data_IF_817815909964
#
_entry.id   IF_817815909964
#
_cell.length_a   1.000
_cell.length_b   1.000
_cell.length_c   1.000
_cell.angle_alpha   90.00
_cell.angle_beta   90.00
_cell.angle_gamma   90.00
#
_symmetry.space_group_name_H-M   'P 1'
#
loop_
_entity.id
_entity.type
_entity.pdbx_description
1 polymer ?
#
# COMPACT_ATOMS: atom_id res chain seq x y z
N UNK A 1 42.34 2.07 8.17
CA UNK A 1 40.77 3.00 8.98
C UNK A 1 39.78 2.01 8.30
N UNK A 2 38.48 2.60 8.55
CA UNK A 2 37.05 1.82 8.45
C UNK A 2 37.14 3.00 7.16
N UNK A 3 36.26 2.51 6.22
CA UNK A 3 36.02 3.42 4.98
C UNK A 3 34.08 3.66 5.15
N UNK A 4 34.14 5.04 5.37
CA UNK A 4 32.75 5.76 5.86
C UNK A 4 31.53 5.68 4.83
N UNK A 5 30.73 5.50 4.91
CA UNK A 5 29.37 5.65 4.54
C UNK A 5 28.90 6.82 3.94
N UNK A 6 28.52 7.69 3.08
CA UNK A 6 27.47 8.53 2.75
C UNK A 6 26.09 7.79 2.07
N UNK A 7 24.73 7.84 2.37
CA UNK A 7 23.69 7.50 1.94
C UNK A 7 23.49 9.22 1.35
N UNK A 8 23.13 8.90 -0.12
CA UNK A 8 22.44 10.10 -0.45
C UNK A 8 21.27 10.22 -1.23
N UNK A 9 20.30 10.54 -0.33
CA UNK A 9 19.01 10.32 -1.03
C UNK A 9 17.93 11.42 -2.10
N UNK A 10 17.72 11.26 -3.14
CA UNK A 10 16.97 12.28 -4.27
C UNK A 10 15.80 12.78 -3.77
N UNK A 11 15.59 13.67 -3.52
CA UNK A 11 13.88 13.70 -3.31
C UNK A 11 13.70 15.29 -4.07
N UNK A 12 14.86 15.94 -4.73
CA UNK A 12 14.60 17.30 -5.25
C UNK A 12 14.00 16.96 -6.31
N UNK A 13 13.36 16.21 -6.92
CA UNK A 13 12.37 15.90 -8.48
C UNK A 13 11.33 16.76 -8.45
N UNK A 14 10.84 17.13 -9.53
CA UNK A 14 9.42 17.82 -9.43
C UNK A 14 8.20 16.57 -9.93
N UNK A 15 7.88 15.69 -10.13
CA UNK A 15 7.65 14.50 -10.42
C UNK A 15 6.98 14.75 -11.76
N UNK A 16 7.29 15.05 -12.49
CA UNK A 16 6.26 15.55 -14.00
C UNK A 16 5.60 14.31 -14.28
N UNK A 17 6.37 13.12 -14.54
CA UNK A 17 5.57 12.12 -14.89
C UNK A 17 4.46 11.58 -14.19
N UNK A 18 4.12 11.80 -12.88
CA UNK A 18 2.92 11.32 -12.09
C UNK A 18 1.80 12.12 -12.03
N UNK A 19 1.46 13.29 -12.92
CA UNK A 19 0.11 13.80 -13.52
C UNK A 19 -0.11 14.61 -12.30
N UNK A 20 0.26 14.84 -10.99
CA UNK A 20 0.27 15.42 -9.54
C UNK A 20 1.25 16.05 -8.83
N UNK A 21 1.29 16.83 -8.19
CA UNK A 21 2.33 16.95 -6.98
C UNK A 21 3.10 16.01 -6.30
N UNK A 22 3.51 14.95 -7.00
CA UNK A 22 4.45 13.55 -6.31
C UNK A 22 5.38 14.04 -5.30
N UNK A 23 5.79 15.10 -4.94
CA UNK A 23 6.26 15.86 -3.42
C UNK A 23 5.43 15.72 -2.50
N UNK A 24 4.30 16.06 -2.73
CA UNK A 24 3.55 16.14 -1.64
C UNK A 24 2.83 14.61 -1.12
N UNK A 25 3.24 13.48 -2.15
CA UNK A 25 3.14 12.40 -1.61
C UNK A 25 3.94 11.50 -0.88
N UNK A 26 5.35 12.02 -2.07
CA UNK A 26 6.53 11.84 -1.35
C UNK A 26 6.62 12.31 0.52
N UNK A 27 6.49 13.54 0.26
CA UNK A 27 6.79 13.76 2.14
C UNK A 27 5.40 13.24 2.59
N UNK A 28 4.12 13.26 2.31
CA UNK A 28 3.27 13.67 3.07
C UNK A 28 2.28 11.84 3.48
N UNK A 29 2.76 11.02 1.89
CA UNK A 29 2.58 9.67 2.21
C UNK A 29 3.62 8.80 2.99
N UNK A 30 4.67 9.34 3.99
CA UNK A 30 5.64 8.32 4.61
C UNK A 30 6.45 8.30 4.04
N UNK A 31 6.49 7.84 2.33
CA UNK A 31 7.15 7.35 1.46
C UNK A 31 9.03 7.54 1.59
N UNK A 32 9.30 9.28 1.59
CA UNK A 32 10.54 9.46 2.02
C UNK A 32 10.79 9.03 3.25
N UNK A 33 9.92 9.14 4.68
CA UNK A 33 10.66 9.10 5.88
C UNK A 33 10.71 7.69 5.67
N UNK A 34 9.74 6.59 5.36
CA UNK A 34 10.54 5.17 4.64
C UNK A 34 11.64 5.16 4.41
N UNK A 35 11.44 5.50 3.09
CA UNK A 35 13.15 5.61 2.90
C UNK A 35 14.51 5.72 3.36
N UNK A 36 14.27 7.25 4.21
CA UNK A 36 15.47 7.79 5.16
C UNK A 36 15.24 6.57 6.31
N UNK A 37 14.53 6.05 6.84
CA UNK A 37 14.58 4.66 7.84
C UNK A 37 15.09 3.63 7.27
N UNK A 38 15.09 3.36 5.97
CA UNK A 38 15.89 1.97 5.58
C UNK A 38 17.35 2.39 5.92
N UNK A 39 17.87 3.67 5.49
CA UNK A 39 19.41 3.80 5.84
C UNK A 39 19.96 4.60 6.90
N UNK A 40 18.82 4.26 8.10
CA UNK A 40 19.20 4.61 9.65
C UNK A 40 19.63 3.55 9.90
N UNK A 41 21.23 3.19 10.02
CA UNK A 41 21.81 2.41 10.55
C UNK A 41 23.29 1.83 10.62
N UNK A 42 23.93 1.43 11.35
CA UNK A 42 25.23 1.37 11.79
C UNK A 42 26.02 1.86 10.46
N UNK A 43 25.92 0.89 9.63
CA UNK A 43 26.88 1.25 8.64
C UNK A 43 26.71 2.20 7.70
N UNK A 44 25.81 3.45 8.24
CA UNK A 44 25.52 4.72 7.27
C UNK A 44 25.96 5.72 8.26
N UNK A 45 27.19 6.62 7.87
CA UNK A 45 28.08 7.65 8.67
C UNK A 45 27.06 9.02 8.23
N UNK A 46 26.58 9.26 7.28
CA UNK A 46 25.81 10.36 6.78
C UNK A 46 25.15 9.72 5.89
N UNK A 47 23.40 11.09 6.12
CA UNK A 47 22.41 10.65 5.01
C UNK A 47 22.56 12.43 4.63
N UNK A 48 22.77 12.41 2.98
CA UNK A 48 22.34 14.07 2.50
C UNK A 48 21.11 13.77 2.28
N UNK A 49 19.84 14.35 2.05
CA UNK A 49 18.61 14.70 1.12
C UNK A 49 19.04 15.80 0.53
N UNK A 50 18.24 15.55 -0.53
CA UNK A 50 18.20 16.49 -1.98
C UNK A 50 17.10 17.22 -1.52
N UNK A 51 16.64 18.56 -1.45
CA UNK A 51 15.23 19.22 -1.17
C UNK A 51 15.46 20.07 -2.53
N UNK A 52 14.10 20.33 -3.48
CA UNK A 52 13.88 21.59 -4.40
C UNK A 52 14.08 22.62 -3.33
N UNK A 53 13.70 24.03 -3.75
CA UNK A 53 13.18 24.90 -2.75
C UNK A 53 11.88 25.23 -2.11
N UNK A 54 10.85 24.72 -2.67
CA UNK A 54 9.75 24.39 -2.45
C UNK A 54 9.29 23.55 -1.26
N UNK A 55 9.81 23.03 -0.71
CA UNK A 55 10.38 21.55 -0.12
C UNK A 55 10.80 21.32 1.03
N UNK A 56 11.75 22.31 0.52
CA UNK A 56 13.24 22.42 1.62
C UNK A 56 13.14 22.95 2.99
N UNK A 57 12.05 23.16 3.32
CA UNK A 57 11.44 23.14 4.47
C UNK A 57 10.71 21.71 5.78
N UNK A 58 10.03 21.33 4.70
CA UNK A 58 9.25 20.60 5.10
C UNK A 58 10.36 19.33 5.28
N UNK A 59 11.08 18.72 4.40
CA UNK A 59 12.27 18.00 4.14
C UNK A 59 13.14 18.18 5.74
N UNK A 60 13.51 19.02 6.06
CA UNK A 60 14.52 19.83 6.89
C UNK A 60 13.79 19.22 8.40
N UNK A 61 12.30 19.58 8.41
CA UNK A 61 11.73 19.62 9.87
C UNK A 61 11.35 17.84 9.63
N UNK A 62 11.56 16.78 8.39
CA UNK A 62 11.42 15.40 8.44
C UNK A 62 12.67 14.51 8.94
N UNK A 63 13.89 15.25 8.87
CA UNK A 63 15.52 14.68 9.36
C UNK A 63 16.15 15.33 10.41
N UNK A 64 14.77 16.07 10.67
CA UNK A 64 15.29 16.54 12.32
C UNK A 64 15.78 15.06 13.44
N UNK A 65 14.68 14.40 13.13
CA UNK A 65 14.67 13.46 14.14
C UNK A 65 16.44 11.97 13.94
N UNK A 66 16.90 12.80 13.08
CA UNK A 66 18.24 11.59 12.38
C UNK A 66 19.21 12.57 12.31
N UNK A 67 20.27 12.39 13.66
CA UNK A 67 21.24 13.34 14.01
C UNK A 67 22.42 13.25 12.86
N UNK A 68 22.66 12.00 11.33
CA UNK A 68 23.16 11.95 10.88
C UNK A 68 22.76 12.75 9.83
N UNK A 69 21.73 12.81 9.67
CA UNK A 69 21.31 13.94 8.25
C UNK A 69 20.99 15.48 8.04
N UNK A 70 21.63 15.55 6.89
CA UNK A 70 21.15 17.13 6.60
C UNK A 70 20.71 17.09 5.45
N UNK A 71 20.19 18.41 4.67
CA UNK A 71 19.56 18.94 3.54
C UNK A 71 20.37 19.51 2.87
N UNK A 72 20.42 19.30 1.75
CA UNK A 72 21.11 19.91 0.61
C UNK A 72 19.83 20.41 -0.26
N UNK A 73 20.17 21.84 -1.08
CA UNK A 73 19.09 22.37 -2.19
C UNK A 73 19.98 21.38 -3.06
N UNK A 74 18.86 21.29 -4.00
CA UNK A 74 18.64 20.53 -5.42
C UNK A 74 19.58 21.41 -6.42
N UNK A 75 19.54 21.18 -7.24
CA UNK A 75 19.42 22.05 -8.76
C UNK A 75 18.33 21.86 -9.72
N UNK A 76 18.87 22.22 -10.85
CA UNK A 76 18.17 22.27 -12.24
C UNK A 76 17.94 20.82 -12.54
N UNK A 77 18.41 19.72 -12.58
CA UNK A 77 18.45 18.42 -12.77
C UNK A 77 18.66 17.60 -11.72
N UNK A 78 18.41 16.31 -11.79
CA UNK A 78 18.88 15.16 -11.17
C UNK A 78 20.27 15.12 -10.91
N UNK A 79 21.15 15.12 -12.53
CA UNK A 79 22.50 15.00 -11.75
C UNK A 79 23.16 16.30 -11.35
N UNK A 80 22.86 17.41 -11.39
CA UNK A 80 22.95 18.58 -10.46
C UNK A 80 22.39 18.91 -9.40
N UNK A 81 21.16 17.63 -8.84
CA UNK A 81 20.76 17.75 -7.13
C UNK A 81 22.14 16.92 -6.60
N UNK A 82 22.48 15.95 -7.63
CA UNK A 82 23.10 14.92 -6.58
C UNK A 82 24.55 15.34 -7.00
N UNK A 83 25.51 16.19 -7.79
CA UNK A 83 26.70 16.71 -7.67
C UNK A 83 26.21 17.74 -6.44
N UNK A 84 25.11 18.79 -6.21
CA UNK A 84 25.99 19.17 -5.14
C UNK A 84 25.44 18.50 -3.39
N UNK A 85 24.71 17.52 -3.79
CA UNK A 85 25.34 16.42 -2.62
C UNK A 85 26.43 15.75 -2.69
N UNK A 86 27.32 15.58 -3.62
CA UNK A 86 28.44 14.60 -3.57
C UNK A 86 29.31 16.36 -2.81
N UNK A 87 29.57 17.14 -3.33
CA UNK A 87 30.15 18.25 -2.96
C UNK A 87 29.84 18.96 -1.58
N UNK A 88 29.10 18.19 -0.48
CA UNK A 88 28.67 18.52 0.87
C UNK A 88 28.55 16.88 1.64
N UNK A 89 29.08 15.67 1.05
CA UNK A 89 29.77 14.48 1.02
C UNK A 89 30.90 14.20 1.65
N UNK A 90 30.84 13.65 2.83
CA UNK A 90 32.55 13.90 3.49
C UNK A 90 33.26 12.82 3.65
N UNK A 91 32.34 11.54 3.63
CA UNK A 91 32.00 10.18 3.61
C UNK A 91 33.09 9.26 2.40
N UNK A 92 33.61 8.44 2.34
CA UNK A 92 34.44 7.42 1.28
C UNK A 92 33.83 6.99 0.33
N UNK A 93 32.97 6.61 0.53
CA UNK A 93 31.53 5.47 -0.46
C UNK A 93 30.27 6.62 -0.33
N UNK A 94 29.95 6.79 -1.27
CA UNK A 94 28.58 7.69 -1.62
C UNK A 94 27.23 6.58 -2.18
N UNK A 95 26.88 6.59 -1.35
CA UNK A 95 25.34 5.68 -2.04
C UNK A 95 24.41 6.63 -2.98
N UNK A 96 23.89 6.84 -3.94
CA UNK A 96 22.82 7.79 -4.15
C UNK A 96 21.82 6.54 -4.46
N UNK A 97 20.84 7.02 -3.73
CA UNK A 97 19.47 6.70 -3.97
C UNK A 97 18.04 7.53 -4.35
N UNK A 98 17.37 6.85 -5.02
CA UNK A 98 15.99 7.93 -5.27
C UNK A 98 15.38 7.90 -4.21
N UNK A 99 14.20 9.23 -3.40
CA UNK A 99 13.86 9.22 -2.15
C UNK A 99 12.18 8.41 -2.64
N UNK A 100 11.90 7.93 -4.33
CA UNK A 100 10.97 7.43 -4.60
C UNK A 100 10.80 5.68 -4.27
N UNK A 101 11.86 5.63 -3.77
CA UNK A 101 12.05 3.73 -3.59
C UNK A 101 12.06 3.54 -1.77
N UNK A 102 10.75 3.63 -1.42
CA UNK A 102 10.86 3.49 0.00
C UNK A 102 10.61 1.81 0.78
N UNK A 103 11.24 0.47 -0.82
CA UNK A 103 11.07 -0.17 -0.13
C UNK A 103 12.63 -1.34 -0.28
N UNK A 104 13.57 -0.40 -0.29
CA UNK A 104 15.05 -0.92 -0.46
C UNK A 104 15.35 -1.51 1.40
N UNK A 105 15.81 -2.86 1.12
CA UNK A 105 16.11 -3.41 2.18
C UNK A 105 17.53 -3.24 2.51
N UNK A 106 17.97 -3.74 4.02
CA UNK A 106 19.15 -3.41 4.49
C UNK A 106 20.08 -4.48 3.64
N UNK A 107 19.92 -5.59 3.31
CA UNK A 107 20.47 -6.33 2.57
C UNK A 107 21.08 -5.76 0.91
N UNK A 108 19.80 -5.16 0.62
CA UNK A 108 20.45 -4.27 -0.98
C UNK A 108 21.57 -3.61 -0.93
N UNK A 109 20.96 -2.49 0.60
CA UNK A 109 22.01 -1.65 0.82
C UNK A 109 23.98 -1.78 1.25
N UNK A 110 23.62 -3.10 2.25
CA UNK A 110 24.84 -3.64 2.69
C UNK A 110 25.84 -4.32 0.72
N UNK A 111 24.43 -5.10 0.35
CA UNK A 111 25.34 -5.58 -0.87
C UNK A 111 25.70 -4.49 -1.86
N UNK A 112 25.41 -3.54 -2.01
CA UNK A 112 25.64 -2.40 -2.72
C UNK A 112 26.96 -1.87 -2.35
N UNK A 113 27.12 -1.84 -0.66
CA UNK A 113 28.61 -1.33 -0.10
C UNK A 113 29.45 -2.45 -0.27
N UNK A 114 29.58 -3.51 -0.12
CA UNK A 114 30.28 -4.73 0.05
C UNK A 114 30.15 -4.49 -1.78
N UNK A 115 30.00 -4.17 -2.75
CA UNK A 115 30.25 -4.34 -4.22
C UNK A 115 31.43 -2.74 -4.38
N UNK A 116 31.19 -2.30 -3.66
CA UNK A 116 32.05 -0.58 -3.68
C UNK A 116 33.10 -1.26 -3.32
N UNK A 117 33.06 -1.74 -2.26
CA UNK A 117 34.99 -2.14 -0.96
C UNK A 117 34.86 -3.18 -2.53
N UNK A 118 34.87 -4.19 -2.75
CA UNK A 118 35.16 -5.29 -3.62
C UNK A 118 35.97 -4.56 -4.95
N UNK A 119 34.88 -4.08 -5.56
CA UNK A 119 35.15 -4.13 -7.35
C UNK A 119 35.29 -2.60 -7.59
N UNK A 120 35.07 -1.54 -7.21
CA UNK A 120 35.22 0.54 -6.61
C UNK A 120 33.58 0.81 -7.40
N UNK A 121 32.89 0.06 -7.26
CA UNK A 121 31.50 0.07 -7.77
C UNK A 121 30.29 -0.96 -7.61
N UNK A 122 29.06 -0.41 -7.20
CA UNK A 122 27.73 -1.61 -6.87
C UNK A 122 26.17 -0.75 -7.79
N UNK A 123 26.31 -1.26 -8.52
CA UNK A 123 24.71 -0.93 -9.08
C UNK A 123 23.72 -1.74 -9.00
N UNK A 124 22.99 -1.65 -8.01
CA UNK A 124 21.87 -2.43 -7.81
C UNK A 124 20.63 -2.82 -9.33
N UNK A 125 20.65 -4.05 -9.76
CA UNK A 125 19.56 -4.45 -10.90
C UNK A 125 18.91 -5.70 -10.49
N UNK A 126 17.94 -5.72 -11.17
CA UNK A 126 16.99 -7.23 -11.20
C UNK A 126 17.10 -7.57 -12.76
N UNK A 127 16.56 -8.97 -12.62
CA UNK A 127 16.74 -9.24 -14.65
C UNK A 127 15.46 -8.73 -14.93
N UNK A 128 15.26 -8.52 -16.31
CA UNK A 128 14.03 -8.44 -16.64
C UNK A 128 13.15 -9.45 -16.63
N UNK A 129 12.16 -8.72 -16.96
CA UNK A 129 11.34 -10.68 -16.89
C UNK A 129 10.04 -10.07 -18.08
N UNK A 130 9.95 -9.10 -18.47
CA UNK A 130 9.24 -9.07 -20.03
C UNK A 130 10.46 -8.69 -21.14
N UNK A 131 9.50 -9.18 -21.99
CA UNK A 131 10.58 -9.07 -23.44
C UNK A 131 10.98 -7.06 -23.99
N UNK A 132 11.66 -6.31 -23.88
CA UNK A 132 12.14 -5.27 -23.93
C UNK A 132 12.59 -4.96 -25.65
N UNK A 133 12.09 -3.72 -25.98
CA UNK A 133 11.82 -3.64 -27.62
C UNK A 133 12.39 -2.21 -27.47
N UNK A 134 13.63 -2.00 -28.37
CA UNK A 134 13.90 -0.71 -28.86
C UNK A 134 12.88 -0.38 -29.98
N UNK A 135 12.22 1.10 -30.02
CA UNK A 135 11.36 1.52 -30.75
C UNK A 135 11.35 2.92 -31.53
N UNK A 136 11.05 3.36 -33.00
CA UNK A 136 11.62 4.43 -33.65
C UNK A 136 10.27 4.51 -34.37
N UNK A 137 9.40 5.27 -34.53
CA UNK A 137 8.23 6.08 -34.69
C UNK A 137 7.34 5.27 -34.95
N UNK A 138 7.04 4.65 -33.74
CA UNK A 138 5.86 3.81 -33.29
C UNK A 138 6.10 2.07 -33.76
N UNK A 139 7.14 1.68 -34.24
CA UNK A 139 7.45 0.77 -34.75
C UNK A 139 8.77 0.01 -33.51
N UNK A 140 8.80 -1.49 -33.84
CA UNK A 140 10.00 -2.15 -33.14
C UNK A 140 11.25 -2.58 -33.80
N UNK A 141 12.47 -2.19 -33.89
CA UNK A 141 13.24 -2.03 -34.42
C UNK A 141 14.76 -2.84 -34.10
N UNK A 142 14.75 -3.22 -32.63
CA UNK A 142 15.29 -4.18 -32.43
C UNK A 142 14.52 -5.14 -31.20
N UNK A 143 14.65 -6.06 -30.61
CA UNK A 143 14.54 -6.39 -29.17
C UNK A 143 15.44 -7.49 -29.45
N UNK A 144 16.14 -7.03 -28.50
CA UNK A 144 17.17 -7.44 -27.51
C UNK A 144 17.39 -9.01 -26.77
N UNK A 145 18.20 -9.63 -26.57
CA UNK A 145 18.15 -10.73 -25.86
C UNK A 145 17.99 -10.16 -24.45
N UNK A 146 16.83 -10.81 -23.82
CA UNK A 146 16.33 -10.36 -22.27
C UNK A 146 17.38 -10.95 -21.42
N UNK A 147 18.00 -12.09 -21.85
CA UNK A 147 19.01 -12.57 -20.67
C UNK A 147 20.45 -11.58 -20.32
N UNK A 148 20.68 -10.57 -21.35
CA UNK A 148 21.52 -9.56 -21.09
C UNK A 148 21.01 -8.48 -20.79
N UNK A 149 19.88 -8.12 -20.43
CA UNK A 149 19.26 -7.09 -19.66
C UNK A 149 19.35 -7.19 -18.62
N UNK A 150 19.62 -5.79 -17.69
CA UNK A 150 19.04 -5.81 -16.15
C UNK A 150 18.46 -4.80 -15.91
N UNK A 151 17.21 -4.57 -15.01
CA UNK A 151 16.62 -3.23 -14.89
C UNK A 151 17.76 -2.58 -13.21
N UNK A 152 18.22 -1.21 -13.90
CA UNK A 152 18.52 -1.04 -13.19
C UNK A 152 17.99 -0.26 -12.25
N UNK A 153 18.22 -0.49 -10.50
CA UNK A 153 18.11 0.50 -9.56
C UNK A 153 18.42 0.81 -8.48
N UNK A 154 17.96 1.80 -7.86
CA UNK A 154 19.02 2.29 -6.93
C UNK A 154 18.82 1.50 -5.61
N UNK A 155 19.85 1.32 -4.22
CA UNK A 155 21.04 2.46 -4.37
C UNK A 155 21.87 2.31 -5.46
N UNK A 156 23.04 3.12 -6.15
CA UNK A 156 24.17 2.85 -7.29
C UNK A 156 25.20 3.69 -5.96
N UNK A 157 25.92 2.88 -5.51
CA UNK A 157 27.61 3.10 -4.69
C UNK A 157 28.72 3.41 -5.84
N UNK A 158 29.52 4.24 -5.08
CA UNK A 158 30.52 4.18 -5.67
C UNK A 158 32.02 5.22 -4.64
N UNK A 159 33.09 5.10 -4.63
CA UNK A 159 33.99 5.71 -4.31
C UNK A 159 33.76 7.10 -4.24
N UNK A 160 33.77 8.29 -3.40
CA UNK A 160 32.83 9.52 -3.45
C UNK A 160 33.94 10.10 -4.71
N UNK A 161 34.96 10.13 -4.56
CA UNK A 161 36.47 11.00 -5.45
C UNK A 161 36.01 10.71 -6.95
N UNK A 162 35.55 9.37 -6.94
CA UNK A 162 35.63 8.61 -8.64
C UNK A 162 34.13 9.51 -9.06
N UNK A 163 33.59 9.18 -8.22
CA UNK A 163 31.60 9.87 -9.13
C UNK A 163 31.81 11.35 -8.70
N UNK A 164 32.49 12.17 -7.83
CA UNK A 164 32.63 13.97 -8.09
C UNK A 164 33.00 13.95 -9.32
N UNK A 165 34.35 13.37 -9.35
CA UNK A 165 35.25 13.40 -10.52
C UNK A 165 34.48 13.18 -11.88
N UNK A 166 33.89 12.18 -12.34
CA UNK A 166 33.10 11.83 -13.65
C UNK A 166 31.63 12.64 -13.34
N UNK A 167 31.46 13.65 -12.46
CA UNK A 167 30.23 14.21 -12.80
C UNK A 167 31.28 15.91 -13.00
N UNK A 168 32.30 16.09 -12.71
CA UNK A 168 32.69 17.55 -12.82
C UNK A 168 33.15 17.33 -14.44
N UNK A 169 33.64 16.29 -14.98
CA UNK A 169 33.94 16.37 -16.46
C UNK A 169 32.48 15.81 -16.88
N UNK A 170 31.22 15.43 -16.63
CA UNK A 170 30.59 15.36 -17.16
C UNK A 170 29.48 16.90 -17.73
N UNK A 171 29.94 18.06 -16.78
CA UNK A 171 29.58 19.23 -16.41
C UNK A 171 30.77 20.38 -17.53
N UNK A 172 31.51 20.06 -17.51
CA UNK A 172 32.69 20.48 -18.19
C UNK A 172 32.10 20.15 -19.42
N UNK A 173 31.90 19.05 -20.14
CA UNK A 173 31.56 18.64 -21.59
C UNK A 173 30.74 19.49 -22.21
N UNK A 174 29.75 19.98 -21.31
CA UNK A 174 28.29 20.68 -21.61
C UNK A 174 27.20 19.45 -21.88
N UNK A 175 27.51 18.28 -21.40
CA UNK A 175 27.40 16.93 -22.02
C UNK A 175 25.76 16.79 -21.72
N UNK A 176 25.08 15.97 -22.50
CA UNK A 176 23.49 15.53 -22.32
C UNK A 176 23.05 15.17 -20.77
N UNK A 177 21.99 15.31 -20.73
CA UNK A 177 21.13 14.80 -19.73
C UNK A 177 21.29 13.18 -19.30
N UNK A 178 22.18 12.58 -18.55
CA UNK A 178 22.24 11.44 -18.15
C UNK A 178 20.88 11.24 -17.24
N UNK A 179 20.39 9.56 -16.86
CA UNK A 179 19.31 9.24 -16.60
C UNK A 179 19.54 9.07 -15.45
N UNK A 180 20.81 8.48 -14.94
CA UNK A 180 21.68 7.50 -14.04
C UNK A 180 22.47 7.92 -13.37
N UNK A 181 23.14 7.47 -12.33
CA UNK A 181 24.62 7.72 -11.90
C UNK A 181 25.67 6.64 -12.29
N UNK A 182 25.20 5.96 -12.95
CA UNK A 182 26.04 4.75 -13.50
C UNK A 182 26.12 5.11 -15.02
N UNK A 183 25.54 5.61 -15.45
CA UNK A 183 25.91 6.21 -17.05
C UNK A 183 26.83 7.83 -16.80
N UNK A 184 26.91 8.21 -15.92
CA UNK A 184 28.17 8.57 -15.59
C UNK A 184 29.47 8.02 -15.39
N UNK A 185 29.17 7.46 -14.41
CA UNK A 185 30.14 6.72 -13.74
C UNK A 185 30.93 5.60 -15.01
N UNK A 186 30.15 5.22 -15.66
CA UNK A 186 30.27 4.56 -17.62
C UNK A 186 31.32 4.96 -18.02
N UNK A 187 30.77 6.47 -18.41
CA UNK A 187 31.63 7.33 -19.33
C UNK A 187 33.30 7.77 -19.28
N UNK A 188 33.13 8.33 -18.05
CA UNK A 188 34.22 8.35 -17.48
C UNK A 188 35.18 8.03 -16.71
N UNK A 189 34.85 6.63 -16.06
CA UNK A 189 35.39 5.93 -14.77
C UNK A 189 35.45 4.80 -15.87
N UNK A 190 35.01 4.14 -16.06
CA UNK A 190 35.07 2.77 -16.93
C UNK A 190 33.46 1.65 -16.52
N UNK A 191 33.34 0.44 -17.05
CA UNK A 191 32.08 -0.34 -17.12
C UNK A 191 31.85 -0.28 -15.40
N UNK A 192 30.78 0.26 -14.60
CA UNK A 192 30.56 -0.20 -13.29
C UNK A 192 29.66 -1.64 -13.12
N UNK A 193 30.47 -1.96 -11.97
CA UNK A 193 29.96 -3.16 -11.33
C UNK A 193 28.60 -3.71 -11.19
N UNK A 194 27.68 -4.77 -11.56
CA UNK A 194 26.16 -4.71 -10.74
C UNK A 194 26.26 -5.43 -9.27
N UNK A 195 25.37 -5.37 -8.54
CA UNK A 195 25.25 -6.00 -7.49
C UNK A 195 23.72 -6.25 -7.33
N UNK A 196 23.32 -7.27 -6.55
CA UNK A 196 22.06 -7.86 -6.17
C UNK A 196 20.77 -6.66 -6.04
N UNK A 197 19.90 -6.48 -6.67
CA UNK A 197 18.89 -5.75 -6.43
C UNK A 197 17.52 -6.23 -5.83
N UNK A 198 16.51 -5.68 -5.78
CA UNK A 198 15.11 -6.64 -5.15
C UNK A 198 13.57 -6.34 -5.99
N UNK A 199 12.91 -7.12 -6.60
CA UNK A 199 12.17 -7.09 -7.29
C UNK A 199 10.68 -5.92 -6.19
N UNK A 200 11.20 -6.15 -4.96
CA UNK A 200 9.93 -5.07 -4.37
C UNK A 200 10.66 -3.55 -4.26
N UNK A 201 11.80 -3.19 -4.21
CA UNK A 201 12.52 -1.86 -4.58
C UNK A 201 12.11 -1.18 -5.88
N UNK A 202 10.54 -1.17 -6.04
CA UNK A 202 10.03 -0.62 -6.90
C UNK A 202 10.10 0.89 -6.68
N UNK A 203 9.94 2.13 -7.98
CA UNK A 203 10.44 2.89 -8.10
C UNK A 203 9.03 3.75 -8.17
N UNK A 204 8.45 4.49 -7.21
CA UNK A 204 7.04 4.92 -7.13
C UNK A 204 7.29 5.79 -8.23
N UNK A 205 6.09 6.00 -9.47
CA UNK A 205 6.24 6.93 -10.02
C UNK A 205 5.54 7.84 -10.80
N UNK A 206 4.26 6.46 -11.17
CA UNK A 206 2.60 7.03 -11.52
C UNK A 206 1.90 6.49 -10.20
N UNK A 207 0.85 7.23 -10.48
CA UNK A 207 -0.40 7.49 -9.27
C UNK A 207 -0.53 5.85 -9.06
N UNK A 208 -0.49 5.29 -9.87
CA UNK A 208 -0.99 3.52 -8.97
C UNK A 208 0.04 3.25 -7.57
N UNK A 209 1.00 3.66 -8.25
CA UNK A 209 2.52 3.27 -7.28
C UNK A 209 2.12 3.64 -5.74
N UNK A 210 1.36 4.75 -5.89
CA UNK A 210 1.39 5.13 -4.31
C UNK A 210 -0.20 4.66 -3.92
N UNK A 211 -1.09 3.75 -4.59
CA UNK A 211 -1.87 2.96 -3.64
C UNK A 211 -1.51 2.34 -2.18
N UNK A 212 -2.74 2.99 -1.47
CA UNK A 212 -2.38 2.45 -0.18
C UNK A 212 -2.90 0.96 -0.63
N UNK A 213 -2.10 0.28 -0.48
CA UNK A 213 -2.48 -1.79 -0.19
C UNK A 213 -2.97 -2.11 1.23
N UNK A 214 -3.10 -1.58 1.82
CA UNK A 214 -3.05 -1.27 3.48
C UNK A 214 -4.90 -1.74 3.37
N UNK A 215 -5.25 -3.20 3.78
CA UNK A 215 -6.20 -3.69 3.82
C UNK A 215 -7.13 -3.39 5.23
N UNK A 216 -8.18 -2.54 5.16
CA UNK A 216 -8.55 -2.76 6.28
C UNK A 216 -9.93 -3.27 6.86
N UNK A 217 -9.62 -4.04 8.28
CA UNK A 217 -10.60 -4.97 8.87
C UNK A 217 -11.97 -4.67 9.76
N UNK A 218 -12.65 -4.62 9.53
CA UNK A 218 -13.78 -4.09 10.84
C UNK A 218 -14.67 -5.50 11.03
N UNK A 219 -15.26 -5.48 12.12
CA UNK A 219 -15.95 -6.16 12.91
C UNK A 219 -17.16 -5.98 13.16
N UNK A 220 -18.08 -6.55 13.37
CA UNK A 220 -19.58 -6.29 13.46
C UNK A 220 -20.05 -7.49 14.06
N UNK A 221 -21.39 -7.22 15.18
CA UNK A 221 -21.94 -8.08 15.73
C UNK A 221 -23.48 -7.64 16.02
N UNK A 222 -24.84 -8.38 15.88
CA UNK A 222 -25.99 -8.28 16.13
C UNK A 222 -26.52 -9.12 17.07
N UNK A 223 -28.01 -8.76 17.41
CA UNK A 223 -28.52 -10.04 17.98
C UNK A 223 -29.71 -10.13 18.50
N UNK A 224 -30.74 -10.56 17.57
CA UNK A 224 -31.92 -10.54 17.92
C UNK A 224 -32.71 -11.40 19.02
N UNK A 225 -33.35 -11.22 19.11
CA UNK A 225 -34.39 -12.21 19.94
C UNK A 225 -35.75 -12.96 19.08
N UNK A 226 -36.07 -13.73 19.42
CA UNK A 226 -37.59 -14.70 18.73
C UNK A 226 -38.34 -14.00 19.54
N UNK A 227 -39.78 -13.57 19.05
CA UNK A 227 -40.98 -13.91 19.63
C UNK A 227 -41.95 -12.56 18.46
N UNK A 228 -41.37 -12.36 17.41
CA UNK A 228 -42.39 -11.91 16.20
C UNK A 228 -43.47 -13.21 16.03
N UNK A 229 -44.59 -12.71 15.98
CA UNK A 229 -45.82 -13.69 15.44
C UNK A 229 -45.79 -14.04 13.46
N UNK A 230 -44.52 -14.67 13.65
CA UNK A 230 -44.24 -15.03 11.76
C UNK A 230 -43.80 -16.35 11.86
N UNK A 231 -43.75 -17.16 10.97
CA UNK A 231 -43.39 -18.23 10.49
C UNK A 231 -41.84 -18.24 10.04
N UNK A 232 -41.34 -17.32 9.98
CA UNK A 232 -39.71 -16.75 8.89
C UNK A 232 -39.00 -16.57 9.63
N UNK A 233 -37.70 -16.07 9.52
CA UNK A 233 -36.62 -15.44 9.81
C UNK A 233 -36.16 -14.68 8.53
N UNK A 234 -35.55 -13.66 8.27
CA UNK A 234 -34.65 -13.19 6.98
C UNK A 234 -33.12 -13.20 7.90
N UNK A 235 -32.19 -14.20 6.74
CA UNK A 235 -30.48 -13.76 6.96
C UNK A 235 -30.04 -13.49 5.50
N UNK A 236 -29.88 -12.76 5.62
CA UNK A 236 -29.04 -12.34 4.03
C UNK A 236 -30.14 -11.91 2.97
N UNK A 237 -31.42 -11.42 3.40
CA UNK A 237 -32.22 -11.53 2.71
C UNK A 237 -33.09 -12.87 2.39
N UNK A 238 -32.53 -13.81 2.78
CA UNK A 238 -32.97 -15.34 2.33
C UNK A 238 -34.07 -15.58 3.24
N UNK A 239 -35.49 -16.31 2.96
CA UNK A 239 -36.78 -16.38 3.63
C UNK A 239 -36.26 -17.95 4.54
N UNK A 240 -36.26 -17.84 5.56
CA UNK A 240 -36.02 -19.21 6.10
C UNK A 240 -37.03 -19.50 7.17
N UNK A 241 -37.46 -20.74 6.57
CA UNK A 241 -38.72 -21.09 7.75
C UNK A 241 -38.53 -21.49 9.53
N UNK A 242 -38.85 -20.78 10.21
CA UNK A 242 -38.90 -20.88 11.37
C UNK A 242 -40.32 -20.95 12.41
N UNK A 243 -40.36 -21.49 13.23
CA UNK A 243 -41.44 -21.42 14.97
C UNK A 243 -42.11 -20.09 15.15
N UNK A 244 -41.21 -19.18 14.88
CA UNK A 244 -41.40 -17.22 15.36
C UNK A 244 -40.24 -16.75 14.44
N UNK A 245 -40.39 -15.31 14.01
CA UNK A 245 -39.66 -14.55 13.69
C UNK A 245 -39.03 -13.58 14.49
N UNK A 246 -37.91 -13.25 14.20
CA UNK A 246 -36.96 -11.98 15.37
C UNK A 246 -37.37 -10.59 15.26
N UNK A 247 -37.97 -10.09 16.07
CA UNK A 247 -38.25 -9.02 16.69
C UNK A 247 -37.11 -8.09 16.12
N UNK A 248 -37.72 -6.89 15.24
CA UNK A 248 -36.81 -6.35 15.18
C UNK A 248 -37.46 -4.79 14.47
N UNK A 249 -37.14 -3.83 14.30
CA UNK A 249 -37.69 -2.28 14.05
C UNK A 249 -37.93 -2.52 12.40
N UNK A 250 -36.43 -2.46 12.00
CA UNK A 250 -36.51 -3.50 10.53
C UNK A 250 -37.26 -4.52 10.13
N UNK A 251 -36.72 -5.72 8.75
CA UNK A 251 -37.39 -6.92 8.49
C UNK A 251 -36.57 -7.80 9.57
N UNK A 252 -35.62 -6.88 10.44
CA UNK A 252 -35.23 -8.36 10.97
C UNK A 252 -33.97 -9.19 10.67
N UNK A 253 -33.37 -8.80 9.34
CA UNK A 253 -31.82 -9.51 8.83
C UNK A 253 -30.86 -9.06 9.66
N UNK A 254 -30.98 -9.96 11.37
CA UNK A 254 -29.55 -9.39 12.22
C UNK A 254 -28.01 -9.92 10.96
N UNK A 255 -28.18 -10.64 10.45
CA UNK A 255 -27.14 -11.09 9.23
C UNK A 255 -26.49 -10.00 8.78
N UNK A 256 -27.23 -9.23 8.21
CA UNK A 256 -27.08 -7.88 7.16
C UNK A 256 -26.75 -6.62 8.35
N UNK A 257 -27.26 -6.70 9.36
CA UNK A 257 -27.04 -6.02 10.21
C UNK A 257 -25.89 -5.60 10.73
N UNK A 258 -24.90 -7.03 11.14
CA UNK A 258 -23.92 -7.20 11.38
C UNK A 258 -22.61 -7.18 10.09
N UNK A 259 -22.94 -7.51 8.97
CA UNK A 259 -22.49 -7.11 7.90
C UNK A 259 -22.22 -6.03 7.78
N UNK A 260 -23.62 -4.61 7.68
CA UNK A 260 -23.36 -3.38 7.80
C UNK A 260 -22.56 -2.76 8.74
N UNK A 261 -22.54 -3.31 10.25
CA UNK A 261 -21.59 -2.77 11.24
C UNK A 261 -20.15 -3.01 10.57
N UNK A 262 -19.62 -3.94 10.81
CA UNK A 262 -18.19 -4.45 10.09
C UNK A 262 -17.86 -3.68 8.92
N UNK A 263 -18.65 -3.22 7.84
CA UNK A 263 -18.55 -2.39 6.77
C UNK A 263 -17.73 -0.90 7.45
N UNK A 264 -18.67 0.05 7.94
CA UNK A 264 -18.94 0.93 8.69
C UNK A 264 -17.72 1.20 9.31
N UNK A 265 -17.30 -0.07 10.55
CA UNK A 265 -16.33 0.03 11.36
C UNK A 265 -14.82 0.07 10.37
N UNK A 266 -14.73 -0.78 9.52
CA UNK A 266 -13.73 -1.17 8.95
C UNK A 266 -13.42 0.27 8.07
N UNK A 267 -14.38 1.29 7.46
CA UNK A 267 -13.93 1.99 6.44
C UNK A 267 -14.15 3.13 8.07
N UNK A 268 -13.83 3.38 9.20
CA UNK A 268 -13.77 4.46 10.44
C UNK A 268 -15.38 5.22 10.28
N UNK A 269 -16.38 4.74 10.08
CA UNK A 269 -17.46 5.16 10.20
C UNK A 269 -18.26 4.30 11.54
N UNK A 270 -19.33 5.80 12.00
CA UNK A 270 -19.85 5.71 13.07
C UNK A 270 -20.90 3.97 12.80
N UNK A 271 -21.82 3.70 13.89
CA UNK A 271 -22.53 2.18 13.59
C UNK A 271 -23.70 2.61 12.65
N UNK A 272 -24.60 1.47 12.37
CA UNK A 272 -25.89 1.55 11.94
C UNK A 272 -26.94 2.45 12.57
N UNK A 273 -26.93 2.37 13.94
CA UNK A 273 -27.57 2.99 14.52
C UNK A 273 -27.77 5.00 14.56
N UNK A 274 -26.58 4.87 14.25
CA UNK A 274 -26.34 6.29 13.67
C UNK A 274 -27.20 7.00 12.36
N UNK A 275 -26.74 5.97 11.54
CA UNK A 275 -27.12 6.34 10.17
C UNK A 275 -28.85 5.77 9.70
N UNK A 276 -28.83 4.86 10.46
CA UNK A 276 -30.57 4.14 10.42
C UNK A 276 -30.92 4.12 11.87
N UNK A 277 -31.74 5.33 11.88
CA UNK A 277 -31.99 5.12 13.71
C UNK A 277 -33.38 4.71 13.66
N UNK A 278 -33.66 3.81 14.85
CA UNK A 278 -34.41 3.32 15.23
C UNK A 278 -35.58 3.89 15.47
N UNK A 279 -35.41 5.30 15.91
CA UNK A 279 -37.09 6.27 16.28
C UNK A 279 -36.82 7.03 14.54
N UNK A 280 -36.69 6.80 13.75
CA UNK A 280 -37.05 7.18 12.88
C UNK A 280 -38.48 6.27 11.76
N UNK A 281 -39.45 6.94 11.65
CA UNK A 281 -40.10 5.82 11.11
C UNK A 281 -39.83 5.43 9.60
N UNK A 282 -39.46 6.55 9.04
CA UNK A 282 -38.53 5.67 7.64
C UNK A 282 -37.90 4.64 7.29
N UNK A 283 -37.19 3.97 8.55
CA UNK A 283 -37.09 2.94 8.40
C UNK A 283 -37.50 1.56 8.76
N UNK A 284 -38.65 1.90 9.92
CA UNK A 284 -39.75 0.88 10.01
C UNK A 284 -40.12 0.19 8.60
N UNK A 285 -39.54 -1.19 9.16
CA UNK A 285 -40.34 -2.46 8.36
C UNK A 285 -39.15 -2.67 7.25
N UNK A 286 -38.14 -1.53 6.86
CA UNK A 286 -37.14 -1.47 5.90
C UNK A 286 -36.11 -2.97 5.64
N UNK A 287 -35.95 -2.78 4.11
CA UNK A 287 -35.23 -3.70 3.82
C UNK A 287 -33.74 -3.86 4.11
N UNK A 288 -33.09 -4.22 5.44
CA UNK A 288 -31.72 -4.56 5.40
C UNK A 288 -31.13 -4.86 4.29
N UNK A 289 -31.33 -5.00 3.03
CA UNK A 289 -30.55 -5.58 2.20
C UNK A 289 -30.40 -4.07 1.14
N UNK A 290 -31.07 -3.43 1.09
CA UNK A 290 -31.66 -2.05 0.66
C UNK A 290 -30.57 -1.02 1.55
N UNK A 291 -30.71 -1.15 2.73
CA UNK A 291 -29.67 -0.23 3.80
C UNK A 291 -28.32 -0.68 3.67
N UNK A 292 -27.75 -1.83 3.32
CA UNK A 292 -26.24 -2.41 3.00
C UNK A 292 -26.39 -1.99 1.95
N UNK A 293 -26.68 -1.50 1.05
CA UNK A 293 -26.58 -0.70 -0.74
C UNK A 293 -25.95 0.34 -0.40
N UNK A 294 -26.92 1.12 0.54
CA UNK A 294 -26.24 2.48 1.13
C UNK A 294 -25.37 2.91 1.49
N UNK A 295 -25.15 1.37 2.94
CA UNK A 295 -23.70 1.58 3.22
C UNK A 295 -22.55 1.46 2.34
N UNK A 296 -22.82 0.60 1.16
CA UNK A 296 -21.87 0.62 0.04
C UNK A 296 -21.14 1.68 -0.56
N UNK A 297 -22.48 2.50 -0.71
CA UNK A 297 -22.23 3.80 -1.32
C UNK A 297 -21.24 4.48 -0.48
N UNK A 298 -21.42 4.75 1.14
CA UNK A 298 -20.75 5.40 2.04
C UNK A 298 -19.70 4.67 1.68
N UNK A 299 -19.11 3.78 2.30
CA UNK A 299 -17.81 3.16 1.95
C UNK A 299 -16.87 3.31 0.48
N UNK A 300 -17.78 3.43 -0.29
CA UNK A 300 -17.23 3.84 -2.06
C UNK A 300 -16.62 5.40 -1.79
N UNK A 301 -17.42 5.98 -1.42
CA UNK A 301 -17.06 7.53 -1.10
C UNK A 301 -16.05 7.68 -0.33
N UNK A 302 -15.49 6.66 0.45
CA UNK A 302 -13.90 6.99 1.25
C UNK A 302 -13.16 5.61 0.75
N UNK A 303 -13.50 5.92 -0.76
CA UNK A 303 -12.18 5.12 -1.49
C UNK A 303 -12.03 3.75 -1.29
N UNK A 304 -12.94 2.79 -0.81
CA UNK A 304 -12.97 1.36 -0.40
C UNK A 304 -14.02 0.60 -0.97
N UNK A 305 -13.71 -0.94 -1.42
CA UNK A 305 -14.47 -1.49 -1.68
C UNK A 305 -14.22 -2.95 -0.81
N UNK A 306 -15.21 -3.84 -0.99
CA UNK A 306 -14.94 -5.33 -0.10
C UNK A 306 -13.79 -5.97 -1.05
N UNK A 307 -13.09 -6.89 -0.23
CA UNK A 307 -11.99 -7.68 -0.08
C UNK A 307 -12.61 -9.02 -0.03
N UNK A 308 -13.03 -8.94 1.13
CA UNK A 308 -13.88 -10.27 1.74
C UNK A 308 -14.44 -10.24 2.83
N UNK A 309 -15.49 -11.44 2.84
CA UNK A 309 -16.35 -11.27 4.20
C UNK A 309 -16.40 -12.26 4.78
N UNK A 310 -16.40 -12.34 6.09
CA UNK A 310 -16.95 -13.87 7.01
C UNK A 310 -17.66 -13.92 8.02
N UNK A 311 -18.58 -14.64 8.36
CA UNK A 311 -19.82 -14.42 9.07
C UNK A 311 -19.88 -15.61 9.99
N UNK A 312 -20.08 -15.77 11.32
CA UNK A 312 -20.07 -16.47 12.05
C UNK A 312 -21.87 -16.54 12.48
N UNK A 313 -22.84 -17.16 12.62
CA UNK A 313 -24.08 -17.36 12.90
C UNK A 313 -24.05 -18.76 13.99
N UNK A 314 -24.09 -17.74 15.64
CA UNK A 314 -24.76 -18.46 16.39
C UNK A 314 -26.43 -18.83 16.64
N UNK A 315 -27.00 -19.68 16.29
CA UNK A 315 -28.22 -20.17 15.99
C UNK A 315 -29.03 -21.76 16.99
N UNK A 316 -29.63 -22.03 17.59
CA UNK A 316 -29.83 -23.55 17.69
C UNK A 316 -30.96 -23.79 17.09
N UNK A 317 -31.92 -22.67 16.65
CA UNK A 317 -32.83 -22.76 15.48
C UNK A 317 -33.11 -21.96 14.78
N UNK A 318 -33.23 -22.10 13.44
CA UNK A 318 -33.32 -23.29 12.54
C UNK A 318 -32.56 -23.45 12.31
N UNK A 319 -32.42 -25.06 11.69
CA UNK A 319 -30.89 -25.70 11.12
C UNK A 319 -30.54 -24.85 9.20
N UNK A 320 -29.52 -24.13 9.62
CA UNK A 320 -28.99 -22.98 8.52
C UNK A 320 -27.94 -24.15 7.13
N UNK A 321 -27.76 -25.16 7.65
CA UNK A 321 -26.52 -25.29 6.39
C UNK A 321 -27.27 -25.39 4.85
N UNK A 322 -28.51 -25.96 4.40
CA UNK A 322 -28.70 -25.63 3.36
C UNK A 322 -29.01 -24.03 2.47
N UNK A 323 -29.32 -23.43 3.64
CA UNK A 323 -29.31 -22.02 3.16
C UNK A 323 -28.15 -21.15 2.98
N UNK A 324 -27.05 -21.78 3.53
CA UNK A 324 -25.55 -20.89 3.31
C UNK A 324 -25.36 -20.37 2.03
N UNK A 325 -25.45 -21.55 0.86
CA UNK A 325 -25.18 -21.17 -0.43
C UNK A 325 -26.18 -20.02 -1.11
N UNK A 326 -27.52 -20.18 -0.49
CA UNK A 326 -28.26 -18.86 -1.24
C UNK A 326 -28.03 -17.93 -0.76
N UNK A 327 -27.73 -17.68 1.10
CA UNK A 327 -26.74 -16.55 1.62
C UNK A 327 -26.01 -15.71 0.76
N UNK A 328 -25.07 -16.53 0.38
CA UNK A 328 -24.04 -16.10 -0.16
C UNK A 328 -23.95 -15.59 -1.33
N UNK A 329 -24.89 -16.39 -1.98
CA UNK A 329 -24.99 -15.75 -3.47
C UNK A 329 -25.74 -14.62 -3.14
N UNK A 330 -26.48 -13.99 -2.69
CA UNK A 330 -27.44 -13.20 -2.07
C UNK A 330 -26.46 -11.69 -1.52
N UNK A 331 -25.77 -12.07 -1.13
CA UNK A 331 -25.16 -11.13 -0.95
C UNK A 331 -23.44 -11.01 -1.41
N UNK A 332 -23.11 -11.65 -2.29
CA UNK A 332 -22.23 -11.25 -3.41
C UNK A 332 -22.63 -10.52 -4.43
N UNK A 333 -24.24 -10.39 -4.46
CA UNK A 333 -24.82 -9.21 -5.50
C UNK A 333 -24.73 -8.29 -5.24
N UNK A 334 -24.91 -8.05 -3.95
CA UNK A 334 -25.22 -6.80 -3.27
C UNK A 334 -23.41 -6.09 -3.21
N UNK A 335 -22.67 -7.14 -2.39
CA UNK A 335 -21.01 -6.73 -2.16
C UNK A 335 -20.03 -6.12 -3.26
N UNK A 336 -20.61 -7.17 -4.57
CA UNK A 336 -20.17 -7.35 -5.73
C UNK A 336 -19.04 -7.56 -5.72
N UNK A 337 -18.81 -8.80 -4.85
CA UNK A 337 -17.64 -9.98 -4.54
C UNK A 337 -17.95 -11.50 -5.16
N UNK A 338 -17.25 -12.16 -5.78
CA UNK A 338 -17.57 -13.37 -6.10
C UNK A 338 -17.69 -14.06 -4.51
N UNK A 339 -18.60 -15.42 -4.60
CA UNK A 339 -18.82 -15.95 -3.40
C UNK A 339 -18.49 -16.31 -2.68
N UNK A 340 -17.04 -16.88 -3.33
CA UNK A 340 -15.77 -17.78 -3.05
C UNK A 340 -15.09 -16.71 -1.98
N UNK A 341 -15.38 -15.66 -2.04
CA UNK A 341 -15.11 -14.04 -0.93
C UNK A 341 -15.30 -14.23 -0.20
N UNK A 342 -16.79 -14.71 0.32
CA UNK A 342 -18.10 -14.75 1.71
C UNK A 342 -17.77 -16.12 2.33
N UNK A 343 -17.10 -16.47 3.12
CA UNK A 343 -17.13 -17.59 4.39
C UNK A 343 -18.54 -17.43 4.85
N UNK A 344 -19.31 -18.39 5.39
CA UNK A 344 -20.15 -18.14 6.51
C UNK A 344 -20.57 -19.40 7.30
N UNK A 345 -20.34 -19.50 8.49
CA UNK A 345 -20.84 -20.48 8.87
C UNK A 345 -21.76 -20.62 10.33
N UNK A 346 -22.18 -21.63 10.56
CA UNK A 346 -23.60 -21.54 11.25
C UNK A 346 -23.54 -23.25 12.49
N UNK A 347 -23.32 -22.33 13.80
CA UNK A 347 -23.35 -23.70 15.07
C UNK A 347 -24.30 -23.28 15.98
N UNK A 348 -24.21 -23.89 17.05
CA UNK A 348 -25.12 -24.43 18.20
C UNK A 348 -24.28 -23.61 19.10
N UNK A 349 -25.03 -22.91 20.44
CA UNK A 349 -24.23 -22.42 21.83
C UNK A 349 -24.21 -23.68 22.82
N UNK A 350 -24.29 -25.38 22.15
CA UNK A 350 -24.41 -26.42 22.96
C UNK A 350 -25.32 -26.36 24.40
N UNK A 351 -26.41 -25.16 24.49
CA UNK A 351 -27.61 -24.98 25.34
C UNK A 351 -27.30 -23.98 26.03
N UNK A 352 -25.97 -23.36 25.77
CA UNK A 352 -25.62 -22.37 26.85
C UNK A 352 -25.77 -21.10 26.36
N UNK A 353 -26.39 -20.18 27.41
CA UNK A 353 -27.15 -18.81 27.05
C UNK A 353 -27.93 -18.59 26.47
N UNK A 354 -28.38 -17.90 25.76
CA UNK A 354 -29.74 -17.01 25.51
C UNK A 354 -29.73 -17.75 24.29
N UNK A 355 -28.71 -17.87 23.56
CA UNK A 355 -28.74 -18.69 22.17
C UNK A 355 -28.94 -19.96 22.22
N UNK A 356 -28.30 -20.86 23.26
CA UNK A 356 -28.63 -21.93 23.64
C UNK A 356 -29.58 -22.25 24.33
N UNK A 357 -30.73 -21.31 24.65
CA UNK A 357 -32.15 -21.46 25.47
C UNK A 357 -33.15 -21.19 24.16
N UNK A 358 -32.77 -21.22 22.92
CA UNK A 358 -33.24 -20.74 21.74
C UNK A 358 -34.27 -19.68 21.95
N UNK A 359 -33.51 -18.95 22.38
CA UNK A 359 -34.21 -17.31 22.57
C UNK A 359 -33.93 -16.35 21.59
N UNK A 360 -33.13 -16.45 20.91
CA UNK A 360 -32.33 -15.39 19.71
C UNK A 360 -31.35 -15.81 19.07
N UNK A 361 -30.98 -15.25 18.41
CA UNK A 361 -29.53 -15.62 17.57
C UNK A 361 -28.99 -14.24 17.17
N UNK A 362 -27.37 -14.45 17.55
CA UNK A 362 -25.80 -14.07 17.67
C UNK A 362 -25.36 -13.92 15.96
N UNK A 363 -25.00 -13.05 15.17
CA UNK A 363 -24.08 -13.28 13.88
C UNK A 363 -22.62 -12.20 14.84
N UNK A 364 -21.67 -12.76 14.34
CA UNK A 364 -20.31 -11.93 14.01
C UNK A 364 -20.04 -11.70 12.64
N UNK A 365 -19.98 -10.67 12.27
CA UNK A 365 -19.34 -10.50 10.77
C UNK A 365 -18.11 -10.00 10.89
N UNK A 366 -16.92 -10.28 10.07
CA UNK A 366 -15.65 -9.88 9.71
C UNK A 366 -15.53 -9.23 8.20
N UNK A 367 -15.52 -8.13 8.08
CA UNK A 367 -15.04 -7.68 6.44
C UNK A 367 -13.75 -7.31 6.25
N UNK A 368 -12.95 -7.39 5.36
CA UNK A 368 -11.68 -6.96 4.85
C UNK A 368 -12.03 -6.31 3.73
N UNK A 369 -11.97 -4.55 3.54
CA UNK A 369 -11.59 -3.86 2.51
C UNK A 369 -10.43 -3.34 2.07
N UNK A 370 -10.10 -3.53 0.90
CA UNK A 370 -9.38 -3.05 0.08
C UNK A 370 -9.55 -1.56 -0.34
N UNK A 371 -8.39 -0.57 -0.95
CA UNK A 371 -8.25 0.71 -2.10
C UNK A 371 -9.43 0.39 -3.15
N UNK A 372 -9.91 1.61 -3.69
CA UNK A 372 -10.25 0.99 -4.59
C UNK A 372 -9.40 1.82 -6.07
#
# INVERSE_FOLDING_TARGET
MKQTVCAIICAAGKGARAGFEKNKLLVGDKALRTTLSAFDFPAIDEIIVTASEADFEEISSLVTTLPRAKVVLGGESRSHSVYNALKSATADIVLIHDGARPYVTRTVIEGCIESVKRNGSGICAVECRDTVATVKNGKVINVPNRDTLRQIQTPQGFFRENITCAYERAFEEESPSYTDDSSVFARYCGAPYLCEGSRENIKLTYAEDFRDNTARCGFGVDTHAFGKAQDYILLAGVKIPSESGLIAHSDGDVLVHAVMDALLSAAGLKDIGHYFPNTDEKWKGASSMSMLEQVLSMIGEQGYAVKNLSVAIQAEKPRLAKYIDDMKNALSGVLKVDPTAIGISAGTNEGLGYVGEGKGITVNAYVLLRTL
#
